data_IF_687737651903
#
_entry.id   IF_687737651903
#
_cell.length_a   1.000
_cell.length_b   1.000
_cell.length_c   1.000
_cell.angle_alpha   90.00
_cell.angle_beta   90.00
_cell.angle_gamma   90.00
#
_symmetry.space_group_name_H-M   'P 1'
#
loop_
_entity.id
_entity.type
_entity.pdbx_description
1 polymer ?
#
# COMPACT_ATOMS: atom_id res chain seq x y z
N UNK A 1 -0.74 -23.63 -67.25
CA UNK A 1 -0.38 -22.60 -66.26
C UNK A 1 -1.77 -21.41 -66.51
N UNK A 2 -1.73 -20.63 -65.24
CA UNK A 2 -2.57 -19.14 -65.85
C UNK A 2 -3.93 -19.86 -66.05
N UNK A 3 -5.11 -19.28 -65.15
CA UNK A 3 -5.63 -18.12 -64.60
C UNK A 3 -6.62 -17.06 -65.69
N UNK A 4 -7.68 -17.42 -65.44
CA UNK A 4 -8.61 -16.15 -65.61
C UNK A 4 -10.21 -16.63 -65.31
N UNK A 5 -11.10 -16.66 -64.81
CA UNK A 5 -11.22 -15.11 -64.31
C UNK A 5 -12.31 -14.29 -64.68
N UNK A 6 -13.48 -13.54 -63.86
CA UNK A 6 -14.66 -12.87 -63.95
C UNK A 6 -15.75 -13.77 -64.39
N UNK A 7 -16.99 -13.00 -64.54
CA UNK A 7 -17.56 -12.64 -63.26
C UNK A 7 -19.29 -11.97 -64.10
N UNK A 8 -20.25 -12.24 -63.49
CA UNK A 8 -21.59 -11.07 -63.25
C UNK A 8 -22.32 -12.22 -63.83
N UNK A 9 -24.03 -11.65 -64.19
CA UNK A 9 -24.59 -11.20 -64.03
C UNK A 9 -26.37 -11.50 -63.80
N UNK A 10 -27.56 -11.37 -63.08
CA UNK A 10 -27.40 -10.84 -61.77
C UNK A 10 -29.00 -10.88 -61.50
N UNK A 11 -29.27 -10.14 -60.26
CA UNK A 11 -30.44 -9.73 -59.79
C UNK A 11 -31.75 -10.40 -60.19
N UNK A 12 -33.01 -10.51 -59.40
CA UNK A 12 -33.79 -9.98 -58.71
C UNK A 12 -35.14 -10.37 -58.09
N UNK A 13 -35.48 -10.50 -57.16
CA UNK A 13 -35.41 -10.37 -55.46
C UNK A 13 -35.55 -11.96 -54.62
N UNK A 14 -36.42 -12.19 -53.45
CA UNK A 14 -36.72 -11.05 -52.55
C UNK A 14 -36.55 -11.60 -50.94
N UNK A 15 -35.78 -11.09 -50.31
CA UNK A 15 -35.72 -10.33 -49.37
C UNK A 15 -37.11 -10.72 -48.40
N UNK A 16 -36.69 -11.79 -47.78
CA UNK A 16 -38.29 -12.32 -46.40
C UNK A 16 -37.83 -13.10 -45.10
N UNK A 17 -37.45 -12.42 -44.11
CA UNK A 17 -37.32 -13.02 -43.03
C UNK A 17 -36.46 -14.09 -42.44
N UNK A 18 -34.73 -14.19 -43.14
CA UNK A 18 -34.47 -15.45 -41.96
C UNK A 18 -32.67 -14.71 -42.15
N UNK A 19 -32.61 -13.72 -41.41
CA UNK A 19 -31.55 -13.52 -41.23
C UNK A 19 -31.19 -13.19 -39.77
N UNK A 20 -31.65 -13.63 -38.48
CA UNK A 20 -31.17 -13.50 -37.12
C UNK A 20 -31.30 -14.35 -36.15
N UNK A 21 -30.66 -15.54 -36.65
CA UNK A 21 -30.52 -16.68 -35.53
C UNK A 21 -29.35 -17.70 -35.70
N UNK A 22 -27.68 -16.89 -36.06
CA UNK A 22 -26.88 -17.29 -36.06
C UNK A 22 -25.62 -17.20 -34.66
N UNK A 23 -25.43 -15.63 -34.38
CA UNK A 23 -25.17 -15.45 -33.08
C UNK A 23 -25.40 -15.33 -31.79
N UNK A 24 -26.58 -16.79 -31.37
CA UNK A 24 -26.89 -16.60 -29.96
C UNK A 24 -25.78 -18.23 -29.58
N UNK A 25 -25.39 -18.77 -30.55
CA UNK A 25 -25.00 -20.63 -29.75
C UNK A 25 -23.86 -20.17 -28.87
N UNK A 26 -22.79 -19.44 -29.52
CA UNK A 26 -21.29 -19.14 -29.05
C UNK A 26 -20.69 -19.02 -27.75
N UNK A 27 -22.06 -18.22 -26.95
CA UNK A 27 -21.75 -17.63 -25.30
C UNK A 27 -21.95 -18.62 -24.70
N UNK A 28 -22.59 -19.90 -25.35
CA UNK A 28 -23.05 -21.22 -23.82
C UNK A 28 -22.47 -22.31 -23.74
N UNK A 29 -21.46 -22.11 -24.56
CA UNK A 29 -20.04 -23.48 -25.03
C UNK A 29 -18.85 -23.02 -24.12
N UNK A 30 -18.48 -22.02 -23.27
CA UNK A 30 -17.24 -21.66 -22.50
C UNK A 30 -17.69 -22.21 -21.18
N UNK A 31 -18.86 -22.96 -20.63
CA UNK A 31 -18.91 -23.43 -19.23
C UNK A 31 -18.46 -24.92 -19.57
N UNK A 32 -17.53 -25.18 -19.76
CA UNK A 32 -16.96 -26.61 -19.82
C UNK A 32 -15.28 -27.09 -19.29
N UNK A 33 -15.12 -27.86 -18.25
CA UNK A 33 -13.98 -28.40 -17.81
C UNK A 33 -13.39 -26.95 -17.10
N UNK A 34 -14.08 -26.42 -16.14
CA UNK A 34 -13.29 -26.80 -14.64
C UNK A 34 -14.02 -27.70 -13.89
N UNK A 35 -13.30 -28.84 -13.13
CA UNK A 35 -13.45 -29.86 -12.85
C UNK A 35 -14.34 -29.76 -11.57
N UNK A 36 -15.60 -31.02 -11.47
CA UNK A 36 -16.55 -30.83 -10.85
C UNK A 36 -15.42 -31.44 -9.47
N UNK A 37 -15.78 -30.81 -8.37
CA UNK A 37 -15.84 -30.90 -6.78
C UNK A 37 -17.22 -31.11 -6.60
N UNK A 38 -17.16 -32.21 -5.44
CA UNK A 38 -18.26 -32.50 -5.13
C UNK A 38 -18.37 -31.32 -3.86
N UNK A 39 -19.97 -31.07 -3.72
CA UNK A 39 -20.45 -29.72 -2.91
C UNK A 39 -21.72 -29.14 -3.34
N UNK A 40 -22.60 -29.50 -3.81
CA UNK A 40 -24.17 -29.88 -3.99
C UNK A 40 -24.84 -29.34 -2.47
N UNK A 41 -24.62 -28.49 -1.77
CA UNK A 41 -24.88 -28.43 -0.14
C UNK A 41 -26.17 -27.31 -0.51
N UNK A 42 -27.30 -28.14 -0.62
CA UNK A 42 -28.56 -27.50 -0.41
C UNK A 42 -28.83 -27.11 1.10
N UNK A 43 -28.12 -26.11 1.37
CA UNK A 43 -28.50 -25.40 2.79
C UNK A 43 -30.04 -24.56 2.52
N UNK A 44 -30.67 -24.68 3.34
CA UNK A 44 -31.85 -23.70 3.68
C UNK A 44 -31.66 -22.50 3.06
N UNK A 45 -32.97 -22.02 2.21
CA UNK A 45 -32.68 -20.60 1.79
C UNK A 45 -33.17 -19.89 3.08
N UNK A 46 -31.95 -18.67 2.97
CA UNK A 46 -31.36 -17.53 4.33
C UNK A 46 -33.07 -16.60 4.10
N UNK A 47 -33.41 -16.69 4.97
CA UNK A 47 -34.85 -15.54 5.21
C UNK A 47 -33.92 -13.93 5.08
N UNK A 48 -34.85 -13.56 4.61
CA UNK A 48 -34.40 -11.49 4.51
C UNK A 48 -35.42 -10.66 3.98
N UNK A 49 -36.03 -10.75 5.03
CA UNK A 49 -37.10 -9.43 5.30
C UNK A 49 -36.55 -8.17 5.09
N UNK A 50 -36.58 -7.44 4.43
CA UNK A 50 -36.68 -5.80 3.81
C UNK A 50 -37.21 -5.02 4.90
N UNK A 51 -36.86 -4.24 5.30
CA UNK A 51 -36.77 -2.83 5.87
C UNK A 51 -36.97 -2.05 4.98
N UNK A 52 -37.96 -0.89 4.57
CA UNK A 52 -38.17 0.73 4.43
C UNK A 52 -37.23 1.37 5.42
N UNK A 53 -36.35 2.07 4.93
CA UNK A 53 -35.61 2.89 5.91
C UNK A 53 -35.62 4.48 5.55
N UNK A 54 -36.05 4.84 4.66
CA UNK A 54 -36.21 5.89 3.65
C UNK A 54 -37.39 5.74 2.67
N UNK A 55 -38.88 6.80 1.91
CA UNK A 55 -39.32 6.59 1.01
C UNK A 55 -38.76 6.04 0.26
N UNK A 56 -39.42 4.55 -0.65
CA UNK A 56 -39.24 3.52 -1.82
C UNK A 56 -37.58 3.20 -1.75
N UNK A 57 -36.78 3.16 -0.03
CA UNK A 57 -35.38 2.85 -0.12
C UNK A 57 -35.77 1.89 0.61
N UNK A 58 -35.44 0.23 0.50
CA UNK A 58 -35.44 -0.60 1.07
C UNK A 58 -34.13 -1.15 1.74
N UNK A 59 -33.92 -2.09 2.63
CA UNK A 59 -32.45 -2.21 3.03
C UNK A 59 -32.35 -3.58 3.70
N UNK A 60 -31.65 -4.18 4.09
CA UNK A 60 -31.52 -5.59 4.82
C UNK A 60 -29.78 -5.98 4.89
N UNK A 61 -29.98 -6.65 5.88
CA UNK A 61 -28.20 -6.96 6.31
C UNK A 61 -28.47 -8.74 6.63
N UNK A 62 -27.67 -9.14 5.38
CA UNK A 62 -27.68 -10.45 5.35
C UNK A 62 -26.27 -11.57 5.93
N UNK A 63 -26.07 -12.15 6.96
CA UNK A 63 -25.41 -12.56 7.68
C UNK A 63 -24.49 -14.06 6.75
N UNK A 64 -23.59 -14.44 6.30
CA UNK A 64 -23.44 -15.30 6.11
C UNK A 64 -22.46 -16.74 7.03
N UNK A 65 -22.86 -17.70 7.13
CA UNK A 65 -21.93 -18.78 7.79
C UNK A 65 -20.31 -18.35 6.85
N UNK A 66 -19.54 -18.92 7.42
CA UNK A 66 -18.23 -18.32 7.09
C UNK A 66 -17.62 -18.96 5.87
N UNK A 67 -16.89 -18.29 5.10
CA UNK A 67 -16.69 -18.35 3.37
C UNK A 67 -15.24 -18.91 3.45
N UNK A 68 -14.62 -20.25 2.86
CA UNK A 68 -13.69 -20.74 2.89
C UNK A 68 -12.46 -19.53 1.85
N UNK A 69 -11.66 -19.14 2.47
CA UNK A 69 -10.33 -18.39 1.27
C UNK A 69 -10.17 -19.27 -0.23
N UNK A 70 -10.12 -18.72 -0.72
CA UNK A 70 -10.15 -19.34 -2.24
C UNK A 70 -11.23 -20.01 -2.77
N UNK A 71 -12.49 -20.21 -2.09
CA UNK A 71 -13.60 -21.33 -2.31
C UNK A 71 -14.48 -20.75 -3.75
N UNK A 72 -14.89 -21.26 -3.96
CA UNK A 72 -16.72 -20.82 -4.69
C UNK A 72 -17.87 -21.43 -4.06
N UNK A 73 -18.78 -20.67 -3.25
CA UNK A 73 -19.38 -20.64 -3.22
C UNK A 73 -21.19 -20.18 -3.43
N UNK A 74 -22.56 -20.73 -3.95
CA UNK A 74 -23.41 -20.48 -3.78
C UNK A 74 -24.12 -20.73 -2.58
N UNK A 75 -25.33 -19.58 -2.71
CA UNK A 75 -26.05 -19.15 -1.77
C UNK A 75 -27.31 -19.37 -1.93
N UNK A 76 -28.63 -19.15 -1.48
CA UNK A 76 -29.72 -19.00 -2.33
C UNK A 76 -30.35 -18.27 -0.59
N UNK A 77 -30.99 -16.77 -1.02
CA UNK A 77 -31.69 -16.08 0.02
C UNK A 77 -33.34 -15.83 -0.39
N UNK A 78 -33.96 -15.97 0.55
CA UNK A 78 -35.62 -16.02 0.54
C UNK A 78 -35.90 -14.37 0.78
N UNK A 79 -36.06 -13.16 -0.08
CA UNK A 79 -36.32 -11.92 0.12
C UNK A 79 -37.71 -11.81 0.15
N UNK A 80 -38.18 -11.34 1.35
CA UNK A 80 -39.63 -11.12 1.71
C UNK A 80 -39.66 -9.41 1.93
N UNK A 81 -41.36 -9.24 1.22
CA UNK A 81 -41.87 -7.66 1.49
C UNK A 81 -42.76 -8.12 2.00
N UNK A 82 -42.54 -6.90 3.74
CA UNK A 82 -44.16 -7.30 4.04
C UNK A 82 -45.20 -6.98 3.96
N UNK A 83 -46.54 -7.25 4.36
CA UNK A 83 -47.81 -6.83 3.81
C UNK A 83 -47.89 -5.89 3.71
N UNK A 84 -47.29 -4.51 4.69
CA UNK A 84 -47.69 -3.34 4.92
C UNK A 84 -47.10 -2.41 3.66
N UNK A 85 -45.83 -2.79 2.42
CA UNK A 85 -45.56 -2.14 1.92
C UNK A 85 -45.67 -1.98 0.57
N UNK A 86 -45.72 -1.19 -0.28
CA UNK A 86 -45.82 -0.92 -1.55
C UNK A 86 -44.81 -2.51 -2.62
N UNK A 87 -45.79 -2.85 -3.64
CA UNK A 87 -45.02 -4.30 -4.31
C UNK A 87 -43.78 -3.10 -4.98
N UNK A 88 -42.77 -4.32 -4.41
CA UNK A 88 -41.25 -3.43 -5.09
C UNK A 88 -41.20 -4.46 -6.34
N UNK A 89 -40.23 -3.30 -6.98
CA UNK A 89 -39.94 -4.01 -8.30
C UNK A 89 -38.02 -3.69 -8.35
N UNK A 90 -37.49 -4.65 -8.62
CA UNK A 90 -35.88 -4.93 -8.83
C UNK A 90 -35.86 -4.61 -10.23
N UNK A 91 -34.52 -3.62 -10.18
CA UNK A 91 -33.84 -3.42 -11.47
C UNK A 91 -32.89 -4.73 -11.63
N UNK A 92 -31.89 -4.39 -12.77
CA UNK A 92 -30.91 -5.38 -12.95
C UNK A 92 -29.74 -4.80 -11.47
N UNK A 93 -29.41 -6.08 -10.95
CA UNK A 93 -28.43 -6.19 -9.97
C UNK A 93 -27.68 -5.80 -10.05
N UNK A 94 -26.19 -4.88 -9.24
CA UNK A 94 -25.19 -4.12 -9.18
C UNK A 94 -24.41 -4.91 -8.16
N UNK A 95 -23.23 -5.33 -7.61
CA UNK A 95 -22.55 -5.94 -7.11
C UNK A 95 -21.24 -4.93 -6.72
N UNK A 96 -21.43 -4.79 -5.29
CA UNK A 96 -19.98 -3.81 -5.69
C UNK A 96 -18.54 -4.50 -5.87
N UNK A 97 -18.53 -5.65 -6.28
CA UNK A 97 -17.63 -6.33 -6.64
C UNK A 97 -17.82 -7.65 -7.72
N UNK A 98 -17.06 -7.81 -8.43
CA UNK A 98 -17.01 -8.64 -9.63
C UNK A 98 -16.83 -10.31 -9.03
N UNK A 99 -16.03 -10.40 -7.43
CA UNK A 99 -16.29 -11.48 -6.86
C UNK A 99 -17.31 -12.40 -5.70
N UNK A 100 -18.67 -10.91 -6.15
CA UNK A 100 -20.63 -11.11 -6.35
C UNK A 100 -21.22 -11.47 -7.59
N UNK A 101 -21.50 -12.63 -7.64
CA UNK A 101 -22.94 -12.99 -8.88
C UNK A 101 -24.16 -12.89 -8.51
N UNK A 102 -24.98 -12.30 -9.11
CA UNK A 102 -26.51 -12.47 -8.42
C UNK A 102 -27.37 -12.64 -9.43
N UNK A 103 -28.40 -13.59 -8.97
CA UNK A 103 -29.54 -14.06 -9.58
C UNK A 103 -30.74 -13.71 -8.93
N UNK A 104 -31.75 -13.07 -9.80
CA UNK A 104 -33.19 -13.16 -9.34
C UNK A 104 -34.08 -14.03 -10.08
N UNK A 105 -34.85 -14.99 -9.19
CA UNK A 105 -36.16 -15.29 -9.38
C UNK A 105 -37.19 -14.60 -10.30
N UNK A 106 -37.18 -13.94 -9.67
CA UNK A 106 -38.42 -12.97 -10.88
C UNK A 106 -38.02 -11.44 -10.00
N UNK A 107 -38.45 -10.49 -11.19
CA UNK A 107 -38.12 -8.90 -10.96
C UNK A 107 -39.34 -8.32 -10.37
N UNK A 108 -40.30 -8.79 -9.91
CA UNK A 108 -41.75 -8.12 -9.02
C UNK A 108 -41.81 -8.62 -7.78
N UNK A 109 -41.85 -8.27 -6.65
CA UNK A 109 -41.56 -8.49 -5.31
C UNK A 109 -43.07 -8.16 -4.75
N UNK A 110 -44.49 -8.79 -4.56
CA UNK A 110 -45.80 -8.11 -4.14
C UNK A 110 -45.23 -8.10 -2.58
N UNK A 111 -46.59 -6.84 -2.03
CA UNK A 111 -46.56 -7.05 -0.49
C UNK A 111 -46.84 -8.22 -0.12
N UNK A 112 -46.43 -8.49 0.92
CA UNK A 112 -46.76 -9.98 1.46
C UNK A 112 -45.74 -11.19 0.75
N UNK A 113 -44.57 -10.91 -0.11
CA UNK A 113 -44.45 -11.79 -1.33
C UNK A 113 -43.21 -12.24 -0.72
N UNK A 114 -42.92 -13.04 -1.21
CA UNK A 114 -41.18 -13.68 -0.94
C UNK A 114 -40.86 -13.85 -2.63
N UNK A 115 -39.21 -14.16 -2.69
CA UNK A 115 -39.02 -14.32 -4.18
C UNK A 115 -37.58 -15.04 -3.96
N UNK A 116 -37.26 -15.99 -4.45
CA UNK A 116 -35.81 -16.45 -4.63
C UNK A 116 -34.71 -15.57 -4.67
N UNK A 117 -33.41 -15.07 -4.52
CA UNK A 117 -32.22 -14.63 -5.10
C UNK A 117 -31.01 -15.78 -4.73
N UNK A 118 -30.18 -16.06 -5.89
CA UNK A 118 -29.14 -16.80 -5.98
C UNK A 118 -27.85 -16.09 -5.88
N UNK A 119 -27.17 -15.72 -5.05
CA UNK A 119 -25.78 -15.29 -4.94
C UNK A 119 -25.01 -16.41 -5.13
N UNK A 120 -23.98 -16.13 -5.90
CA UNK A 120 -22.67 -16.80 -6.38
C UNK A 120 -21.78 -16.19 -6.12
N UNK A 121 -20.37 -16.63 -4.62
CA UNK A 121 -19.58 -15.71 -3.94
C UNK A 121 -18.51 -16.27 -4.57
N UNK A 122 -17.01 -15.78 -4.77
CA UNK A 122 -15.97 -16.33 -5.01
C UNK A 122 -14.92 -15.17 -3.63
N UNK A 123 -14.07 -16.05 -3.02
CA UNK A 123 -13.41 -15.26 -1.84
C UNK A 123 -11.99 -15.44 -2.46
N UNK A 124 -10.94 -14.47 -3.32
CA UNK A 124 -10.23 -15.16 -3.65
C UNK A 124 -9.09 -14.84 -2.21
N UNK A 125 -7.43 -14.86 -2.70
CA UNK A 125 -6.24 -15.49 -2.00
C UNK A 125 -6.14 -14.22 -1.29
N UNK A 126 -6.69 -12.92 -2.58
CA UNK A 126 -6.27 -11.38 -2.02
C UNK A 126 -6.59 -10.69 -1.34
N UNK A 127 -7.85 -11.14 -0.59
CA UNK A 127 -9.05 -10.62 0.30
C UNK A 127 -7.67 -9.87 1.74
N UNK A 128 -8.09 -8.70 2.10
CA UNK A 128 -6.96 -8.66 2.96
C UNK A 128 -7.70 -8.44 3.95
N UNK A 129 -8.69 -8.89 4.69
CA UNK A 129 -9.70 -8.84 6.05
C UNK A 129 -10.29 -10.07 6.33
N UNK A 130 -10.47 -10.20 7.24
CA UNK A 130 -11.32 -11.52 8.25
C UNK A 130 -12.59 -11.76 7.78
N UNK A 131 -13.12 -10.35 7.68
CA UNK A 131 -14.44 -10.23 7.22
C UNK A 131 -14.49 -9.70 5.92
N UNK A 132 -15.29 -10.46 5.13
CA UNK A 132 -15.98 -10.34 3.62
C UNK A 132 -17.38 -9.20 3.98
N UNK A 133 -17.10 -8.17 3.01
CA UNK A 133 -18.47 -7.82 2.75
C UNK A 133 -18.43 -7.32 1.85
N UNK A 134 -19.62 -6.94 1.15
CA UNK A 134 -20.26 -7.07 -0.35
C UNK A 134 -21.80 -6.20 -0.13
N UNK A 135 -22.01 -5.56 -0.92
CA UNK A 135 -23.11 -4.87 -1.13
C UNK A 135 -24.26 -4.83 -2.65
N UNK A 136 -25.04 -5.56 -2.54
CA UNK A 136 -26.07 -5.70 -3.74
C UNK A 136 -26.85 -4.38 -4.07
N UNK A 137 -26.80 -4.04 -4.90
CA UNK A 137 -27.84 -2.88 -4.80
C UNK A 137 -28.82 -3.00 -6.24
N UNK A 138 -30.20 -2.67 -6.45
CA UNK A 138 -31.02 -2.83 -7.16
C UNK A 138 -31.39 -1.57 -7.01
N UNK A 139 -30.90 -0.86 -8.22
CA UNK A 139 -31.05 0.83 -8.00
C UNK A 139 -32.14 1.09 -9.80
N UNK A 140 -32.79 1.69 -9.49
CA UNK A 140 -34.18 1.92 -10.37
C UNK A 140 -33.29 3.63 -11.34
N UNK A 141 -33.49 3.66 -12.56
CA UNK A 141 -33.04 4.84 -12.97
C UNK A 141 -34.38 5.70 -13.21
N UNK A 142 -35.94 5.25 -13.15
CA UNK A 142 -36.92 6.49 -12.99
C UNK A 142 -37.30 6.83 -11.33
N UNK A 143 -37.53 8.20 -11.30
CA UNK A 143 -38.43 8.92 -9.86
C UNK A 143 -39.17 7.84 -9.66
N UNK A 144 -39.00 7.31 -7.94
CA UNK A 144 -39.95 7.19 -7.54
C UNK A 144 -40.50 5.50 -7.59
N UNK A 145 -39.35 4.60 -7.91
CA UNK A 145 -39.30 3.30 -8.49
C UNK A 145 -38.58 2.58 -7.58
N UNK A 146 -38.96 1.40 -6.55
CA UNK A 146 -37.80 1.43 -5.42
C UNK A 146 -36.42 1.24 -5.38
N UNK A 147 -35.68 1.38 -4.45
CA UNK A 147 -34.11 1.07 -4.51
C UNK A 147 -34.04 -0.04 -3.34
N UNK A 148 -33.66 -1.27 -3.74
CA UNK A 148 -33.05 -2.20 -2.42
C UNK A 148 -31.46 -1.99 -2.71
N UNK A 149 -31.35 -2.62 -0.98
CA UNK A 149 -29.42 -2.58 -1.07
C UNK A 149 -29.86 -3.91 -0.01
N UNK A 150 -28.62 -5.09 -0.28
CA UNK A 150 -28.55 -5.75 0.58
C UNK A 150 -27.11 -6.01 1.09
N UNK A 151 -26.35 -5.46 2.30
CA UNK A 151 -25.10 -5.62 2.89
C UNK A 151 -24.88 -7.08 3.16
N UNK A 152 -24.48 -7.68 2.48
CA UNK A 152 -23.65 -9.30 2.47
C UNK A 152 -22.94 -8.98 3.37
N UNK A 153 -22.55 -10.28 4.31
CA UNK A 153 -21.29 -10.16 5.36
C UNK A 153 -21.11 -11.38 5.97
N UNK A 154 -19.92 -12.15 5.55
CA UNK A 154 -19.46 -13.37 5.95
C UNK A 154 -17.98 -13.40 6.32
N UNK A 155 -17.50 -13.96 7.47
CA UNK A 155 -16.09 -14.29 8.03
C UNK A 155 -15.61 -15.14 6.82
N UNK A 156 -14.66 -15.03 6.72
CA UNK A 156 -13.46 -15.50 6.19
C UNK A 156 -12.68 -16.23 6.43
N UNK A 157 -12.81 -17.73 6.07
CA UNK A 157 -12.09 -18.95 6.99
C UNK A 157 -10.79 -19.08 6.02
N UNK A 158 -9.70 -19.46 7.19
CA UNK A 158 -8.86 -20.13 6.22
C UNK A 158 -7.57 -18.93 5.69
N UNK A 159 -8.27 -17.78 6.08
CA UNK A 159 -6.90 -16.33 6.13
C UNK A 159 -5.49 -16.86 6.72
N UNK A 160 -4.77 -16.61 6.29
CA UNK A 160 -3.40 -16.04 6.81
C UNK A 160 -2.82 -14.91 6.33
N UNK A 161 -2.53 -13.95 6.84
CA UNK A 161 -2.22 -12.62 6.30
C UNK A 161 -2.28 -11.69 7.11
N UNK A 162 -0.99 -11.09 6.51
CA UNK A 162 -0.40 -9.70 7.54
C UNK A 162 -1.28 -8.66 6.48
N UNK A 163 -1.50 -7.47 7.87
CA UNK A 163 -2.93 -6.18 7.77
C UNK A 163 -1.15 -5.46 6.78
N UNK A 164 -0.14 -5.39 6.72
CA UNK A 164 1.19 -4.81 5.81
C UNK A 164 2.03 -6.24 5.41
N UNK A 165 1.87 -6.22 3.79
CA UNK A 165 2.95 -7.42 3.73
C UNK A 165 4.58 -6.81 3.50
N UNK A 166 4.69 -5.67 3.99
CA UNK A 166 5.83 -5.01 3.52
C UNK A 166 6.13 -3.62 4.48
N UNK A 167 7.76 -3.64 4.58
CA UNK A 167 8.45 -2.73 5.62
C UNK A 167 9.37 -2.15 5.14
N UNK A 168 9.93 -1.15 5.75
CA UNK A 168 10.87 -0.08 6.37
C UNK A 168 11.14 0.60 7.48
N UNK A 169 12.23 -0.24 7.94
CA UNK A 169 13.17 0.53 9.27
C UNK A 169 13.50 1.68 9.15
N UNK A 170 13.71 2.30 9.08
CA UNK A 170 14.95 3.56 9.33
C UNK A 170 15.38 3.41 10.88
N UNK A 171 16.86 2.98 10.64
CA UNK A 171 17.66 3.17 12.06
C UNK A 171 18.62 4.98 12.27
N UNK A 172 18.65 5.34 12.79
CA UNK A 172 19.60 6.60 13.08
C UNK A 172 20.63 6.71 13.41
N UNK A 173 21.65 6.39 13.29
CA UNK A 173 22.84 7.28 13.61
C UNK A 173 23.03 7.70 15.06
N UNK A 174 22.64 6.60 16.42
CA UNK A 174 22.64 7.51 17.51
C UNK A 174 24.15 7.95 18.15
N UNK A 175 24.39 8.92 18.58
CA UNK A 175 25.95 9.18 19.34
C UNK A 175 26.00 8.03 20.40
N UNK A 176 27.62 7.76 19.95
CA UNK A 176 27.69 7.03 20.79
C UNK A 176 28.07 6.26 22.34
N UNK A 177 27.03 7.15 23.17
CA UNK A 177 27.70 7.55 24.48
C UNK A 177 26.47 6.64 25.15
N UNK A 178 25.17 6.08 24.55
CA UNK A 178 24.59 5.33 25.29
C UNK A 178 24.94 3.95 25.59
N UNK A 179 25.92 3.68 26.45
CA UNK A 179 26.27 2.06 26.86
C UNK A 179 25.12 0.81 26.71
N UNK A 180 24.15 0.94 26.11
CA UNK A 180 23.27 -0.30 26.53
C UNK A 180 23.22 -0.46 24.69
N UNK A 181 22.91 -1.50 24.19
CA UNK A 181 22.22 -1.80 23.01
C UNK A 181 20.79 -2.22 22.89
N UNK A 182 20.42 -1.08 22.82
CA UNK A 182 18.68 -0.60 23.04
C UNK A 182 18.26 -1.84 21.54
N UNK A 183 18.00 -3.17 21.79
CA UNK A 183 16.89 -3.73 20.64
C UNK A 183 16.03 -2.83 20.70
N UNK A 184 15.84 -3.23 18.68
CA UNK A 184 14.86 -1.78 18.24
C UNK A 184 13.44 -2.94 18.07
N UNK A 185 12.36 -3.20 18.81
CA UNK A 185 11.21 -3.65 19.00
C UNK A 185 10.54 -2.79 17.50
N UNK A 186 10.13 -3.99 16.92
CA UNK A 186 8.97 -3.61 15.77
C UNK A 186 7.96 -4.70 15.38
N UNK A 187 6.46 -4.63 16.03
CA UNK A 187 5.30 -5.50 15.60
C UNK A 187 4.69 -5.29 14.48
N UNK A 188 4.40 -6.23 13.81
CA UNK A 188 3.55 -6.30 12.57
C UNK A 188 2.48 -7.53 12.72
N UNK A 189 1.21 -6.46 12.70
CA UNK A 189 0.14 -7.29 12.82
C UNK A 189 -0.51 -8.29 11.30
N UNK A 190 -1.20 -9.58 12.18
CA UNK A 190 -1.80 -10.51 10.95
C UNK A 190 -2.67 -10.92 11.74
N UNK A 191 -3.59 -11.71 10.95
CA UNK A 191 -5.03 -12.34 10.89
C UNK A 191 -4.90 -14.17 10.29
N UNK A 192 -5.15 -14.74 11.33
CA UNK A 192 -5.42 -16.10 11.38
C UNK A 192 -6.28 -16.84 11.82
N UNK A 193 -7.53 -17.09 10.30
CA UNK A 193 -8.64 -17.03 11.14
C UNK A 193 -8.96 -18.93 11.02
N UNK A 194 -10.08 -19.25 11.74
CA UNK A 194 -10.31 -20.82 11.82
C UNK A 194 -10.20 -21.25 10.45
N UNK A 195 -9.87 -22.73 10.06
CA UNK A 195 -9.40 -23.87 10.61
C UNK A 195 -7.58 -23.45 11.17
N UNK A 196 -7.18 -22.48 11.11
CA UNK A 196 -5.66 -21.68 11.37
C UNK A 196 -5.64 -21.29 12.85
N UNK A 197 -5.09 -22.15 13.33
CA UNK A 197 -4.44 -21.51 14.83
C UNK A 197 -3.25 -21.06 15.21
N UNK A 198 -2.99 -20.16 15.78
CA UNK A 198 -1.60 -19.25 15.76
C UNK A 198 -0.75 -20.14 16.97
N UNK A 199 -0.92 -20.24 17.63
CA UNK A 199 0.18 -21.38 17.96
C UNK A 199 1.10 -22.45 17.57
N UNK A 200 0.12 -23.16 16.44
CA UNK A 200 0.87 -23.93 15.39
C UNK A 200 1.59 -23.16 14.13
N UNK A 201 1.31 -22.23 13.68
CA UNK A 201 2.13 -21.34 13.04
C UNK A 201 3.46 -21.30 12.97
N UNK A 202 4.32 -21.54 11.68
CA UNK A 202 5.94 -22.37 11.83
C UNK A 202 6.05 -20.83 11.26
N UNK A 203 7.28 -20.32 11.72
CA UNK A 203 8.22 -19.13 11.51
C UNK A 203 9.40 -19.55 10.19
N UNK A 204 9.44 -19.39 9.20
CA UNK A 204 10.30 -19.38 8.40
C UNK A 204 11.31 -18.27 7.91
N UNK A 205 12.23 -18.29 8.56
CA UNK A 205 13.13 -16.79 8.13
C UNK A 205 14.44 -17.15 6.61
N UNK A 206 13.49 -16.66 5.74
CA UNK A 206 14.33 -17.12 4.56
C UNK A 206 15.84 -16.36 4.21
N UNK A 207 16.21 -15.29 5.19
CA UNK A 207 17.17 -14.56 5.28
C UNK A 207 17.43 -14.18 6.44
N UNK A 208 17.77 -14.95 7.23
CA UNK A 208 18.45 -14.96 8.79
C UNK A 208 19.50 -14.00 8.88
N UNK A 209 19.52 -12.58 8.90
CA UNK A 209 20.52 -11.93 9.13
C UNK A 209 20.82 -11.83 11.03
N UNK A 210 21.74 -12.52 11.20
CA UNK A 210 22.34 -12.56 12.92
C UNK A 210 21.88 -11.06 14.25
N UNK A 211 21.80 -10.18 13.18
CA UNK A 211 21.61 -9.00 13.82
C UNK A 211 19.84 -8.88 14.05
N UNK A 212 19.06 -9.62 13.49
CA UNK A 212 17.53 -9.80 13.87
C UNK A 212 17.06 -10.92 14.63
N UNK A 213 16.65 -11.08 15.28
CA UNK A 213 15.63 -12.25 15.85
C UNK A 213 13.56 -11.67 15.60
N UNK A 214 13.10 -12.85 16.05
CA UNK A 214 12.13 -12.87 14.92
C UNK A 214 11.05 -13.67 15.66
N UNK A 215 9.75 -13.56 16.56
CA UNK A 215 9.24 -14.10 16.95
C UNK A 215 7.84 -13.99 16.70
N UNK A 216 6.48 -15.07 16.85
CA UNK A 216 4.98 -14.77 17.20
C UNK A 216 4.76 -14.14 18.46
N UNK A 217 4.22 -13.63 18.69
CA UNK A 217 3.19 -12.83 20.37
C UNK A 217 1.48 -12.59 19.56
N UNK A 218 1.25 -14.18 20.11
CA UNK A 218 -0.73 -13.98 19.86
C UNK A 218 -1.24 -13.13 20.25
N UNK A 219 -1.84 -12.10 19.86
CA UNK A 219 -3.32 -11.24 20.66
C UNK A 219 -4.38 -11.70 21.33
N UNK A 220 -4.70 -12.54 20.09
CA UNK A 220 -6.40 -13.61 20.84
C UNK A 220 -5.96 -15.02 19.56
N UNK A 221 -7.11 -15.59 19.30
CA UNK A 221 -7.28 -16.18 18.71
C UNK A 221 -7.45 -16.44 17.00
N UNK A 222 -7.63 -15.10 17.00
CA UNK A 222 -7.46 -14.64 15.41
C UNK A 222 -6.73 -13.81 14.99
N UNK A 223 -5.95 -13.25 15.93
CA UNK A 223 -4.48 -11.90 15.44
C UNK A 223 -3.52 -12.24 16.38
N UNK A 224 -2.50 -11.97 15.82
CA UNK A 224 -1.20 -11.70 16.41
C UNK A 224 -0.39 -11.15 15.91
N UNK A 225 1.15 -10.89 16.14
CA UNK A 225 2.04 -10.12 16.04
C UNK A 225 2.98 -11.03 15.75
N UNK A 226 4.10 -10.46 14.52
CA UNK A 226 5.11 -11.01 14.35
C UNK A 226 6.30 -9.44 14.86
N UNK A 227 6.75 -10.31 15.86
CA UNK A 227 7.39 -9.38 16.69
C UNK A 227 9.48 -9.34 16.31
N UNK A 228 9.57 -8.11 15.44
CA UNK A 228 10.84 -7.96 14.88
C UNK A 228 11.79 -7.50 15.79
N UNK A 229 12.91 -8.23 16.46
CA UNK A 229 13.95 -7.55 17.22
C UNK A 229 15.08 -7.25 16.33
N UNK A 230 15.72 -5.97 16.71
CA UNK A 230 17.20 -5.69 15.66
C UNK A 230 17.58 -5.15 16.26
N UNK A 231 19.00 -6.10 16.74
CA UNK A 231 20.05 -5.35 17.14
C UNK A 231 21.29 -4.06 16.01
N UNK A 232 20.92 -2.83 16.51
CA UNK A 232 21.11 -1.69 15.81
C UNK A 232 22.80 -1.87 15.43
N UNK A 233 23.29 -2.13 16.37
CA UNK A 233 24.73 -1.99 16.31
C UNK A 233 25.57 -3.10 15.15
N UNK A 234 24.83 -4.27 14.97
CA UNK A 234 25.38 -4.87 13.81
C UNK A 234 24.72 -4.46 12.31
N UNK A 235 23.87 -3.51 12.15
CA UNK A 235 23.15 -2.97 10.89
C UNK A 235 24.19 -1.61 10.36
N UNK A 236 24.88 -2.03 9.48
CA UNK A 236 25.52 -1.87 8.86
C UNK A 236 25.13 -0.22 7.51
N UNK A 237 26.03 0.60 7.02
CA UNK A 237 24.81 1.60 6.29
C UNK A 237 24.41 0.56 4.77
N UNK A 238 24.66 -0.37 4.43
CA UNK A 238 24.36 -1.08 2.92
C UNK A 238 22.26 -1.02 3.85
N UNK A 239 22.39 -1.45 4.69
CA UNK A 239 20.82 -2.23 5.46
C UNK A 239 21.03 -3.33 5.08
N UNK A 240 20.07 -4.44 5.66
CA UNK A 240 19.92 -5.53 5.75
C UNK A 240 18.17 -5.71 4.87
N UNK A 241 18.19 -6.62 4.20
CA UNK A 241 16.83 -7.14 3.72
C UNK A 241 16.38 -8.03 4.32
N UNK A 242 15.11 -8.22 4.48
CA UNK A 242 14.79 -9.21 5.68
C UNK A 242 13.25 -9.60 5.23
N UNK A 243 13.05 -11.04 4.51
CA UNK A 243 12.17 -11.88 4.40
C UNK A 243 11.79 -13.26 5.38
N UNK A 244 10.57 -13.04 5.97
CA UNK A 244 10.17 -13.88 6.87
C UNK A 244 8.47 -14.04 6.74
N UNK A 245 8.12 -15.85 7.10
CA UNK A 245 7.13 -16.27 6.06
C UNK A 245 6.44 -16.86 7.65
N UNK A 246 5.02 -16.39 7.72
CA UNK A 246 4.30 -17.48 8.67
C UNK A 246 3.94 -18.49 7.57
N UNK A 247 3.47 -19.40 8.43
CA UNK A 247 3.42 -21.04 7.69
C UNK A 247 2.02 -21.68 8.46
N UNK A 248 1.04 -21.89 7.86
CA UNK A 248 0.35 -22.91 8.54
C UNK A 248 0.83 -24.45 8.15
N UNK A 249 1.23 -25.15 8.73
CA UNK A 249 1.82 -26.76 8.36
C UNK A 249 0.30 -27.48 8.27
N UNK A 250 -0.84 -27.26 8.41
CA UNK A 250 -2.04 -28.05 8.56
C UNK A 250 -2.92 -27.79 7.13
N UNK A 251 -2.94 -26.40 6.78
CA UNK A 251 -3.57 -26.31 5.35
C UNK A 251 -2.94 -26.10 4.49
N UNK A 252 -1.37 -25.52 4.57
CA UNK A 252 -0.60 -25.09 3.74
C UNK A 252 -0.36 -23.40 3.21
N UNK A 253 -1.15 -22.86 3.74
CA UNK A 253 -1.22 -21.65 3.94
C UNK A 253 -0.20 -20.43 3.87
N UNK A 254 0.06 -19.67 3.52
CA UNK A 254 1.38 -18.54 4.19
C UNK A 254 1.04 -17.19 3.89
N UNK A 255 1.67 -16.59 4.42
CA UNK A 255 1.59 -14.91 4.59
C UNK A 255 3.42 -14.66 4.94
N UNK A 256 3.51 -13.83 3.85
CA UNK A 256 4.80 -13.51 3.86
C UNK A 256 5.15 -11.68 3.71
N UNK A 257 5.74 -11.46 4.88
CA UNK A 257 6.89 -9.97 5.49
C UNK A 257 8.24 -9.89 4.80
N UNK A 258 7.95 -8.88 4.10
CA UNK A 258 9.30 -8.35 3.49
C UNK A 258 9.41 -7.27 3.78
N UNK A 259 10.83 -6.71 3.88
CA UNK A 259 11.33 -5.54 3.87
C UNK A 259 12.98 -5.19 4.08
N UNK A 260 13.54 -4.00 4.45
CA UNK A 260 14.49 -3.05 4.86
C UNK A 260 14.59 -2.44 5.73
N UNK A 261 15.74 -3.39 6.66
CA UNK A 261 16.37 -2.15 7.67
C UNK A 261 17.21 -1.30 7.32
N UNK A 262 17.09 -0.09 7.40
CA UNK A 262 18.60 0.84 6.23
C UNK A 262 19.07 1.39 7.94
N UNK A 263 20.05 1.73 7.60
CA UNK A 263 21.25 3.06 9.14
C UNK A 263 21.16 4.25 7.72
N UNK A 264 20.46 5.15 8.63
CA UNK A 264 20.30 6.50 8.12
C UNK A 264 21.11 7.63 9.02
N UNK A 265 21.78 8.16 8.41
CA UNK A 265 22.24 9.25 8.78
C UNK A 265 21.15 10.03 9.89
N UNK A 266 21.88 10.41 11.01
CA UNK A 266 20.66 11.13 11.82
C UNK A 266 20.48 12.96 11.39
N UNK A 267 21.44 13.03 10.90
CA UNK A 267 21.54 14.33 10.11
C UNK A 267 21.47 14.21 7.86
N UNK A 268 20.66 14.77 7.66
CA UNK A 268 21.06 14.88 6.12
C UNK A 268 21.33 16.14 5.36
N UNK A 269 22.31 16.47 4.23
CA UNK A 269 22.64 18.12 3.64
C UNK A 269 22.23 18.28 2.55
N UNK A 270 21.21 19.11 2.37
CA UNK A 270 20.61 18.97 1.69
C UNK A 270 20.84 20.92 0.77
N UNK A 271 21.20 20.66 -0.87
CA UNK A 271 20.76 19.59 -2.13
C UNK A 271 22.22 19.37 -1.87
N UNK A 272 21.78 17.48 -1.93
CA UNK A 272 23.01 16.80 -2.67
C UNK A 272 24.35 17.16 -3.44
N UNK A 273 23.90 18.05 -4.29
CA UNK A 273 24.64 18.71 -5.16
C UNK A 273 24.72 20.11 -4.76
N UNK A 274 25.75 20.80 -4.54
CA UNK A 274 26.09 22.03 -4.10
C UNK A 274 26.06 23.19 -5.58
N UNK A 275 24.97 23.79 -6.09
CA UNK A 275 24.58 25.04 -6.72
C UNK A 275 25.39 26.21 -5.58
N UNK A 276 26.85 26.54 -6.88
CA UNK A 276 27.28 28.29 -6.29
C UNK A 276 26.82 28.98 -6.98
N UNK A 277 26.01 30.28 -6.05
CA UNK A 277 25.75 31.60 -7.00
C UNK A 277 26.41 32.89 -6.91
N UNK A 278 26.65 33.33 -7.57
CA UNK A 278 27.63 34.91 -7.83
C UNK A 278 26.25 35.76 -7.18
N UNK A 279 26.37 36.26 -5.58
CA UNK A 279 25.91 37.48 -4.90
C UNK A 279 26.23 38.61 -5.73
N UNK A 280 24.64 39.25 -4.93
CA UNK A 280 24.78 41.00 -4.99
C UNK A 280 26.06 41.77 -5.10
N UNK A 281 26.94 41.49 -4.09
CA UNK A 281 28.48 41.90 -3.95
C UNK A 281 29.38 41.10 -4.73
N UNK A 282 28.78 40.96 -6.01
CA UNK A 282 29.92 40.31 -7.03
C UNK A 282 30.46 38.44 -6.28
N UNK A 283 30.29 38.07 -5.22
CA UNK A 283 30.92 37.13 -4.69
C UNK A 283 30.41 35.76 -4.79
N UNK A 284 31.11 34.67 -4.87
CA UNK A 284 30.05 33.28 -4.76
C UNK A 284 29.86 33.10 -3.28
N UNK A 285 28.79 32.80 -3.08
CA UNK A 285 28.20 31.98 -2.47
C UNK A 285 27.80 30.67 -3.05
N UNK A 286 27.70 29.12 -1.63
CA UNK A 286 27.24 28.58 -1.81
C UNK A 286 25.84 28.22 -0.28
N UNK A 287 24.58 27.65 -0.42
CA UNK A 287 23.75 27.69 0.20
C UNK A 287 23.53 26.02 0.75
N UNK A 288 23.23 25.38 1.78
CA UNK A 288 22.96 24.29 1.76
C UNK A 288 21.89 24.40 3.12
N UNK A 289 20.92 23.55 3.27
CA UNK A 289 19.99 23.00 4.70
C UNK A 289 20.33 21.83 5.38
N UNK A 290 20.70 22.14 6.63
CA UNK A 290 20.99 20.52 7.67
C UNK A 290 19.60 20.51 7.98
N UNK A 291 19.22 19.48 8.08
CA UNK A 291 18.24 18.72 8.47
C UNK A 291 18.50 17.48 9.73
N UNK A 292 17.93 17.38 11.20
CA UNK A 292 18.29 16.67 11.71
C UNK A 292 16.97 15.95 12.33
N UNK A 293 17.03 14.46 11.43
CA UNK A 293 15.74 13.63 11.56
C UNK A 293 15.45 13.14 12.92
N UNK A 294 16.44 13.41 13.66
CA UNK A 294 16.07 12.78 15.38
C UNK A 294 15.27 14.14 16.29
N UNK A 295 15.58 15.41 15.77
CA UNK A 295 15.02 16.16 16.34
C UNK A 295 13.31 16.60 16.04
N UNK A 296 13.05 15.86 14.96
CA UNK A 296 11.69 15.98 15.06
C UNK A 296 10.85 15.22 15.79
N UNK A 297 11.33 13.71 16.24
CA UNK A 297 10.73 13.00 17.02
C UNK A 297 10.62 13.57 18.50
N UNK A 298 11.74 14.35 19.06
CA UNK A 298 11.16 14.88 20.45
C UNK A 298 10.41 16.20 20.22
N UNK A 299 9.74 16.77 19.05
CA UNK A 299 8.38 17.43 19.41
C UNK A 299 7.47 17.24 20.07
N UNK A 300 7.76 16.04 20.40
CA UNK A 300 5.78 15.26 21.17
C UNK A 300 5.82 14.90 22.63
N UNK A 301 7.49 14.97 23.26
CA UNK A 301 7.88 14.84 24.61
C UNK A 301 7.53 17.00 24.82
N UNK A 302 6.58 17.66 25.78
CA UNK A 302 6.29 18.83 26.09
C UNK A 302 7.47 19.03 27.12
N UNK A 303 9.02 18.83 27.11
CA UNK A 303 10.28 19.53 27.25
C UNK A 303 10.43 20.96 26.69
N UNK A 304 10.89 21.69 27.78
CA UNK A 304 11.21 23.12 27.77
C UNK A 304 12.65 23.13 26.59
N UNK A 305 12.11 24.48 24.72
CA UNK A 305 12.74 23.85 24.30
C UNK A 305 13.96 24.17 24.13
N UNK A 306 15.23 23.87 24.88
CA UNK A 306 16.47 24.64 25.00
C UNK A 306 17.42 23.08 24.65
N UNK A 307 18.42 23.82 24.06
CA UNK A 307 19.80 22.62 23.49
C UNK A 307 19.17 21.69 22.62
N UNK A 308 18.81 21.91 21.60
CA UNK A 308 19.00 20.75 20.30
C UNK A 308 19.22 22.00 18.71
N UNK A 309 20.14 22.79 18.84
CA UNK A 309 21.26 23.64 18.16
C UNK A 309 22.19 23.39 17.36
N UNK A 310 22.57 23.36 16.14
CA UNK A 310 23.57 22.53 15.29
C UNK A 310 24.43 23.84 15.64
N UNK A 311 25.55 23.87 16.57
CA UNK A 311 26.69 24.21 17.36
C UNK A 311 27.55 25.55 16.46
N UNK A 312 28.19 24.04 15.21
CA UNK A 312 29.26 24.62 14.06
C UNK A 312 28.66 23.47 13.05
N UNK A 313 29.35 24.59 12.18
CA UNK A 313 29.48 23.55 10.39
C UNK A 313 30.62 24.02 10.00
N UNK A 314 31.71 23.49 9.79
CA UNK A 314 32.79 23.49 8.85
C UNK A 314 32.68 23.27 7.47
N UNK A 315 33.14 23.93 6.68
CA UNK A 315 33.24 23.88 5.27
C UNK A 315 34.71 23.47 4.96
N UNK A 316 35.22 23.13 4.12
CA UNK A 316 36.50 22.90 3.52
C UNK A 316 36.29 22.70 2.36
N UNK A 317 36.88 23.02 1.42
CA UNK A 317 37.32 22.97 -0.48
C UNK A 317 38.84 23.44 -0.43
N UNK A 318 39.24 22.15 -1.24
CA UNK A 318 40.92 22.05 -1.58
C UNK A 318 41.64 22.14 -0.34
N UNK A 319 41.10 21.53 0.49
CA UNK A 319 41.63 21.35 1.80
C UNK A 319 41.83 22.75 2.79
N UNK A 320 41.36 23.79 2.09
CA UNK A 320 41.66 25.09 2.76
C UNK A 320 39.72 25.68 3.81
N UNK A 321 39.69 25.67 5.20
CA UNK A 321 38.69 26.05 5.64
C UNK A 321 37.59 27.24 4.84
N UNK A 322 36.26 27.39 4.87
CA UNK A 322 35.85 28.19 4.09
C UNK A 322 35.07 29.09 4.89
N UNK A 323 34.65 30.53 5.12
CA UNK A 323 33.73 31.44 5.51
C UNK A 323 32.24 30.50 6.06
N UNK A 324 31.71 29.82 6.80
CA UNK A 324 29.82 30.20 6.91
C UNK A 324 29.39 30.89 7.62
N UNK A 325 28.00 30.74 7.43
CA UNK A 325 26.88 31.52 8.12
C UNK A 325 25.79 30.38 8.47
N UNK A 326 25.47 29.94 9.30
CA UNK A 326 24.22 29.40 10.39
C UNK A 326 23.11 30.06 10.48
N UNK A 327 22.34 30.14 10.27
CA UNK A 327 21.26 30.77 10.50
C UNK A 327 19.87 29.54 10.61
N UNK A 328 19.84 29.52 12.11
CA UNK A 328 18.98 28.47 12.88
C UNK A 328 17.33 28.59 12.40
N UNK A 329 16.18 27.57 11.90
CA UNK A 329 15.13 28.26 11.19
C UNK A 329 14.12 27.31 12.33
N UNK A 330 15.01 26.43 12.81
CA UNK A 330 13.51 25.56 13.85
C UNK A 330 14.31 24.76 14.88
N UNK A 331 13.25 23.55 15.58
CA UNK A 331 14.38 22.46 15.93
C UNK A 331 14.95 21.68 15.51
N UNK A 332 14.75 21.19 14.31
CA UNK A 332 15.37 19.82 13.42
C UNK A 332 16.08 20.85 12.28
N UNK A 333 16.71 22.30 12.21
CA UNK A 333 16.98 22.75 11.09
C UNK A 333 17.54 23.70 10.72
N UNK A 334 18.75 24.27 10.38
CA UNK A 334 19.55 25.60 9.68
C UNK A 334 19.31 24.98 8.60
N UNK A 335 19.46 26.68 8.16
CA UNK A 335 20.48 26.76 7.15
C UNK A 335 21.66 27.31 7.10
N UNK A 336 22.31 26.94 5.72
CA UNK A 336 23.67 27.84 5.99
C UNK A 336 24.29 28.26 4.44
N UNK A 337 24.84 29.41 4.58
CA UNK A 337 25.53 30.07 3.66
C UNK A 337 27.04 29.58 3.67
N UNK A 338 27.72 29.24 2.50
CA UNK A 338 29.00 29.05 2.54
C UNK A 338 29.78 29.85 1.52
N UNK A 339 30.91 31.06 2.25
CA UNK A 339 31.33 31.80 0.74
C UNK A 339 32.95 31.41 0.87
N UNK A 340 33.04 31.16 -0.80
CA UNK A 340 33.96 30.82 -1.43
C UNK A 340 34.69 31.88 -1.47
N UNK A 341 35.81 32.26 -1.18
CA UNK A 341 36.93 33.11 -1.40
C UNK A 341 38.04 33.11 -2.84
N UNK A 342 37.73 34.36 -3.43
CA UNK A 342 38.00 34.17 -5.27
C UNK A 342 39.28 33.47 -5.37
N UNK A 343 40.08 34.16 -4.30
CA UNK A 343 41.55 33.73 -4.78
C UNK A 343 41.26 31.75 -4.35
N UNK A 344 40.50 31.13 -4.09
CA UNK A 344 40.45 29.80 -4.61
C UNK A 344 39.81 29.61 -5.58
N UNK A 345 39.00 30.66 -6.34
CA UNK A 345 38.43 30.12 -8.02
C UNK A 345 39.59 30.01 -9.14
N UNK A 346 40.40 30.02 -9.04
CA UNK A 346 41.49 29.81 -10.01
C UNK A 346 41.95 28.17 -9.92
N UNK A 347 41.82 28.12 -8.30
CA UNK A 347 42.57 26.85 -8.29
C UNK A 347 41.80 25.91 -8.57
N UNK A 348 40.44 26.33 -8.43
CA UNK A 348 39.08 24.88 -8.59
C UNK A 348 39.27 25.05 -10.33
N UNK A 349 39.46 25.66 -10.66
CA UNK A 349 39.34 25.46 -12.36
C UNK A 349 40.27 24.33 -12.59
N UNK A 350 41.34 24.72 -12.47
CA UNK A 350 42.41 23.76 -12.43
C UNK A 350 42.72 22.17 -11.55
N UNK A 351 41.49 21.88 -11.08
CA UNK A 351 41.04 20.55 -10.42
C UNK A 351 39.74 20.32 -11.55
N UNK A 352 40.30 18.96 -11.67
CA UNK A 352 38.93 17.87 -12.49
C UNK A 352 37.68 17.95 -11.95
N UNK A 353 38.04 17.68 -10.47
CA UNK A 353 36.71 16.98 -10.10
C UNK A 353 36.81 17.85 -8.44
N UNK A 354 36.72 19.31 -7.94
CA UNK A 354 36.73 19.88 -6.86
C UNK A 354 35.67 19.49 -5.76
N UNK A 355 36.44 18.98 -4.49
CA UNK A 355 35.14 18.54 -3.53
C UNK A 355 35.34 19.93 -2.52
N UNK A 356 33.88 19.76 -2.13
CA UNK A 356 33.49 20.53 -0.77
C UNK A 356 33.21 19.46 0.61
N UNK A 357 33.95 19.64 1.23
CA UNK A 357 33.28 18.87 3.04
C UNK A 357 32.98 19.89 3.45
N UNK A 358 31.70 19.06 4.36
CA UNK A 358 30.94 19.81 5.14
C UNK A 358 30.92 19.04 6.27
N UNK A 359 31.32 19.53 7.68
CA UNK A 359 31.60 19.19 8.75
C UNK A 359 30.46 19.47 9.62
N UNK A 360 29.06 18.74 10.37
CA UNK A 360 28.33 19.55 11.04
C UNK A 360 28.31 18.84 12.64
N UNK A 361 28.52 19.84 13.40
CA UNK A 361 28.21 19.53 14.81
C UNK A 361 27.28 20.19 15.02
N UNK A 362 26.48 18.92 16.62
CA UNK A 362 25.15 19.47 16.90
C UNK A 362 25.17 19.21 18.66
N UNK A 363 25.31 19.84 19.23
CA UNK A 363 25.95 19.93 20.91
C UNK A 363 27.15 19.98 20.42
N UNK A 364 28.25 19.55 21.63
CA UNK A 364 29.58 19.41 21.35
C UNK A 364 29.77 18.01 20.07
N UNK A 365 28.80 17.60 19.88
CA UNK A 365 29.05 16.56 18.94
C UNK A 365 29.32 16.65 17.83
N UNK A 366 30.18 15.63 17.13
CA UNK A 366 30.42 16.12 15.42
C UNK A 366 29.17 14.81 15.06
N UNK A 367 28.73 15.22 14.27
CA UNK A 367 27.29 14.26 14.05
C UNK A 367 27.62 13.87 12.72
N UNK A 368 27.73 14.70 11.53
CA UNK A 368 28.01 14.46 10.08
C UNK A 368 29.58 14.85 9.36
N UNK A 369 29.70 14.64 8.02
CA UNK A 369 30.97 14.58 7.16
C UNK A 369 30.43 14.45 6.19
N UNK A 370 30.07 15.41 5.05
CA UNK A 370 28.79 15.11 3.74
C UNK A 370 30.51 15.54 2.91
N UNK A 371 30.79 14.90 1.79
CA UNK A 371 31.39 15.22 0.55
C UNK A 371 30.54 15.42 -0.38
N UNK A 372 31.00 16.46 -1.01
CA UNK A 372 29.75 16.72 -2.21
C UNK A 372 30.78 17.32 -3.35
N UNK A 373 30.53 16.82 -4.59
CA UNK A 373 31.18 17.14 -5.84
C UNK A 373 30.47 18.48 -5.82
N UNK A 374 31.63 19.35 -6.73
CA UNK A 374 31.30 20.70 -7.26
C UNK A 374 31.46 21.07 -8.61
N UNK A 375 30.35 20.97 -9.43
CA UNK A 375 30.35 21.44 -10.77
C UNK A 375 31.05 22.28 -11.38
N UNK A 376 32.33 21.87 -12.11
CA UNK A 376 33.19 22.94 -12.80
C UNK A 376 32.84 24.04 -13.58
N UNK A 377 31.82 23.82 -14.11
CA UNK A 377 30.94 25.14 -14.96
C UNK A 377 30.66 25.80 -14.14
N UNK A 378 30.41 25.84 -12.72
CA UNK A 378 30.18 26.95 -12.04
C UNK A 378 31.37 27.80 -11.42
N UNK A 379 32.38 27.83 -11.65
CA UNK A 379 33.43 28.58 -11.51
C UNK A 379 33.72 29.52 -13.05
N UNK A 380 33.00 29.01 -14.02
CA UNK A 380 33.60 29.82 -15.70
C UNK A 380 32.78 30.96 -16.13
N UNK A 381 31.83 31.23 -15.07
CA UNK A 381 31.23 32.62 -15.41
C UNK A 381 31.81 34.22 -14.98
N UNK A 382 33.38 34.91 -16.14
CA UNK A 382 33.37 36.20 -15.71
C UNK A 382 34.84 36.30 -17.14
N UNK A 383 34.63 35.47 -17.95
CA UNK A 383 35.78 35.75 -18.71
C UNK A 383 35.30 36.04 -20.33
N UNK A 384 34.60 37.10 -20.60
CA UNK A 384 33.70 36.96 -21.51
C UNK A 384 33.20 38.25 -21.15
N UNK A 385 33.87 39.35 -21.53
CA UNK A 385 33.78 40.61 -21.89
C UNK A 385 34.80 41.01 -22.63
#
# INVERSE_FOLDING_TARGET
MTKESFSGMAERRTVGIRAILVFAVSVVFCIGNSRTVHGAETRSPIPVVLRETQPNLFEARVNLDGIEINSNRSVVLKLSNPDGNSPITLSKPVASCGCLQVAVSDTRLPAGGEIEIVLKVAVDRNQKAPIWRQTVSFDSKKPGDSIVKLEIVSRVNGLLRFDDDRFLVQLYEHSVDDGDPKLLERRFAFYATEPIQIDKLQLIQNQSDPAVSVSIDPLDAERGELVLRIDETHIGDKGVKLSCQLRDPESGQTASLSGVVVRRSALSVVPSILRIVRNEEGKLDAHVIVLNHAADRQSHDEGDPKEASPIAIEASLAGRKLRTNVTQAGKGFARVGIRIPEELISQLNELSKPQMSIQVYWGDRRMATKRTLLPVSAFQSSLAE
#
